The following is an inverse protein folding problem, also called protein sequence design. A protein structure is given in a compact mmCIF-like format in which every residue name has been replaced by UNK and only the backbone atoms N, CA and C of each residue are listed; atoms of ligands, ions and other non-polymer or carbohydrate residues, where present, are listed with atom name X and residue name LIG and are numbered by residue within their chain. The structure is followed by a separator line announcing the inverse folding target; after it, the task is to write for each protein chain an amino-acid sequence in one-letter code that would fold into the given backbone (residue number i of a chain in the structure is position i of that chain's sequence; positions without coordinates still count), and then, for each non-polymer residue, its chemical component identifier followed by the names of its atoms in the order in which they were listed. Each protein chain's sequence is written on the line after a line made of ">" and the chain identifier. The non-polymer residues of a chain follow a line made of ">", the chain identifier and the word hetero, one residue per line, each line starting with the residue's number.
data_IF_297151335227
#
_entry.id   IF_297151335227
#
_cell.length_a   1.000
_cell.length_b   1.000
_cell.length_c   1.000
_cell.angle_alpha   90.00
_cell.angle_beta   90.00
_cell.angle_gamma   90.00
#
_symmetry.space_group_name_H-M   'P 1'
#
loop_
_entity.id
_entity.type
_entity.pdbx_description
1 polymer ?
#
# COMPACT_ATOMS: atom_id res chain seq x y z
N UNK A 1 11.47 -2.14 1.74
CA UNK A 1 11.45 -1.21 1.54
C UNK A 1 10.09 -0.45 1.80
N UNK A 2 10.36 1.02 1.70
CA UNK A 2 9.25 2.14 2.24
C UNK A 2 8.72 2.89 1.47
N UNK A 3 7.79 3.16 1.67
CA UNK A 3 6.71 3.49 0.55
C UNK A 3 5.62 4.86 1.62
N UNK A 4 5.78 6.48 1.26
CA UNK A 4 4.60 7.12 1.49
C UNK A 4 3.87 7.65 0.35
N UNK A 5 2.69 7.61 1.05
CA UNK A 5 1.62 8.21 0.07
C UNK A 5 0.19 8.61 0.91
N UNK A 6 -0.52 9.50 0.37
CA UNK A 6 -1.46 9.87 0.83
C UNK A 6 -3.12 9.33 0.16
N UNK A 7 -3.56 9.26 0.83
CA UNK A 7 -5.08 8.74 0.80
C UNK A 7 -6.10 9.42 1.39
N UNK A 8 -7.13 9.97 0.76
CA UNK A 8 -7.98 10.33 1.03
C UNK A 8 -9.46 9.90 1.42
N UNK A 9 -10.04 9.97 2.17
CA UNK A 9 -11.47 9.26 3.32
C UNK A 9 -12.29 8.53 1.60
N UNK A 10 -12.38 7.14 1.75
CA UNK A 10 -12.87 6.15 0.92
C UNK A 10 -12.01 6.22 -0.06
N UNK A 11 -11.07 6.12 -0.46
CA UNK A 11 -9.94 5.83 -1.27
C UNK A 11 -9.12 4.14 -0.25
N UNK A 12 -8.36 3.81 -1.37
CA UNK A 12 -8.11 2.08 -0.93
C UNK A 12 -6.94 2.17 -1.40
N UNK A 13 -5.91 1.40 -0.83
CA UNK A 13 -4.85 0.66 -0.72
C UNK A 13 -4.86 -0.70 -1.37
N UNK A 14 -4.01 -1.08 -2.64
CA UNK A 14 -4.00 -2.03 -2.63
C UNK A 14 -2.83 -3.18 -2.44
N UNK A 15 -2.49 -3.96 -1.79
CA UNK A 15 -1.19 -5.02 -1.44
C UNK A 15 -1.33 -6.03 -2.45
N UNK A 16 -0.30 -6.68 -3.26
CA UNK A 16 -0.21 -7.80 -4.07
C UNK A 16 1.24 -8.24 -3.92
N UNK A 17 0.77 -9.36 -4.06
CA UNK A 17 2.12 -10.31 -4.20
C UNK A 17 2.33 -10.96 -5.81
N UNK A 18 3.85 -11.36 -5.70
CA UNK A 18 4.17 -11.95 -7.16
C UNK A 18 3.44 -13.60 -6.66
N UNK A 19 3.13 -13.85 -7.91
CA UNK A 19 2.64 -15.71 -8.01
C UNK A 19 3.93 -16.39 -8.23
N UNK A 20 5.10 -16.02 -8.30
CA UNK A 20 6.61 -16.95 -8.59
C UNK A 20 7.54 -15.74 -7.35
N UNK A 21 6.92 -15.74 -6.28
CA UNK A 21 7.27 -15.67 -5.36
C UNK A 21 8.66 -16.37 -4.74
N UNK A 22 9.97 -16.69 -4.44
CA UNK A 22 10.73 -17.37 -4.10
C UNK A 22 10.87 -17.64 -2.92
N UNK A 23 11.64 -19.32 -2.66
CA UNK A 23 11.12 -19.22 -0.57
C UNK A 23 11.34 -18.69 -0.34
N UNK A 24 12.85 -17.65 -0.25
CA UNK A 24 13.45 -16.55 0.35
C UNK A 24 13.02 -15.82 0.22
N UNK A 25 11.83 -14.97 -0.33
CA UNK A 25 11.14 -13.73 -0.35
C UNK A 25 9.95 -14.54 0.50
N UNK A 26 9.40 -15.71 0.30
CA UNK A 26 8.46 -15.92 1.39
C UNK A 26 8.73 -15.72 2.55
N UNK A 27 9.66 -16.41 2.88
CA UNK A 27 10.69 -16.20 4.56
C UNK A 27 10.27 -15.05 4.98
N UNK A 28 11.18 -14.23 3.85
CA UNK A 28 11.27 -12.74 4.62
C UNK A 28 9.77 -11.89 4.87
N UNK A 29 8.99 -12.23 4.04
CA UNK A 29 7.36 -11.29 4.07
C UNK A 29 6.90 -12.47 5.81
N UNK A 30 6.83 -13.73 5.38
CA UNK A 30 6.51 -14.35 6.48
C UNK A 30 7.39 -13.75 8.22
N UNK A 31 8.81 -13.22 8.30
CA UNK A 31 9.35 -13.13 9.28
C UNK A 31 9.07 -11.50 9.39
N UNK A 32 9.77 -10.52 8.33
CA UNK A 32 9.06 -9.15 8.58
C UNK A 32 7.71 -8.38 8.79
N UNK A 33 6.63 -9.26 7.86
CA UNK A 33 5.62 -8.74 7.77
C UNK A 33 5.45 -7.58 6.91
N UNK A 34 4.44 -6.74 7.11
CA UNK A 34 3.82 -5.51 6.64
C UNK A 34 3.24 -4.62 7.58
N UNK A 35 4.17 -3.99 7.33
CA UNK A 35 3.87 -2.29 8.50
C UNK A 35 3.32 -1.25 7.55
N UNK A 36 1.79 -0.95 8.56
CA UNK A 36 1.24 0.45 7.91
C UNK A 36 0.98 1.55 9.05
N UNK A 37 1.81 2.73 9.02
CA UNK A 37 1.63 3.24 9.65
C UNK A 37 1.14 4.72 9.62
N UNK A 38 0.39 5.41 10.39
CA UNK A 38 -0.52 6.65 9.91
C UNK A 38 0.09 7.88 10.54
N UNK A 39 1.07 9.02 9.61
CA UNK A 39 1.40 9.66 9.78
C UNK A 39 1.03 11.18 10.20
N UNK A 40 0.11 10.73 9.19
CA UNK A 40 -0.79 12.60 9.71
C UNK A 40 -2.02 12.17 8.73
N UNK A 41 -2.86 13.00 9.79
CA UNK A 41 -4.30 13.35 9.61
C UNK A 41 -4.27 14.67 9.10
N UNK A 42 -5.06 15.09 7.79
CA UNK A 42 -5.51 16.25 7.93
C UNK A 42 -6.67 16.58 7.01
N UNK A 43 -7.18 17.78 7.17
CA UNK A 43 -8.66 18.31 6.11
C UNK A 43 -7.39 19.16 5.10
N UNK A 44 -8.29 18.82 3.68
CA UNK A 44 -7.90 19.88 3.19
C UNK A 44 -9.23 19.97 1.98
N UNK A 45 -8.96 21.20 1.69
CA UNK A 45 -10.32 21.16 0.41
C UNK A 45 -11.94 20.30 0.72
N UNK A 46 -12.12 20.28 2.04
CA UNK A 46 -13.42 19.79 2.70
C UNK A 46 -13.20 18.56 2.80
N UNK A 47 -11.91 17.74 2.53
CA UNK A 47 -11.88 16.25 2.52
C UNK A 47 -10.69 15.93 3.88
N UNK A 48 -11.07 14.74 4.40
CA UNK A 48 -9.80 14.20 5.30
C UNK A 48 -8.76 13.37 4.41
N UNK A 49 -7.53 13.94 4.47
CA UNK A 49 -6.76 12.89 3.89
C UNK A 49 -5.58 12.11 4.98
N UNK A 50 -4.96 11.23 4.86
CA UNK A 50 -4.50 10.47 5.85
C UNK A 50 -3.01 10.46 4.85
N UNK A 51 -1.83 10.76 5.64
CA UNK A 51 -0.79 10.21 5.36
C UNK A 51 0.11 8.59 5.56
N UNK A 52 -0.08 7.81 4.67
CA UNK A 52 0.25 6.43 5.73
C UNK A 52 2.08 6.33 4.77
N UNK A 53 2.57 5.44 5.88
CA UNK A 53 3.87 5.20 5.66
C UNK A 53 3.92 3.76 5.71
N UNK A 54 4.34 2.87 4.64
CA UNK A 54 4.19 1.64 4.32
C UNK A 54 5.56 1.01 4.31
N UNK A 55 5.61 -0.20 5.07
CA UNK A 55 6.64 -0.87 5.15
C UNK A 55 7.05 -1.91 4.19
N UNK A 56 7.42 -2.33 3.70
CA UNK A 56 6.75 -3.97 3.09
C UNK A 56 8.44 -4.51 2.60
N UNK A 57 8.54 -5.94 2.25
CA UNK A 57 9.79 -6.56 1.71
C UNK A 57 9.17 -6.05 -0.08
N UNK A 58 10.38 -6.51 -0.71
CA UNK A 58 10.60 -5.92 -2.12
C UNK A 58 9.35 -6.99 -2.86
N UNK A 59 9.02 -8.01 -2.33
CA UNK A 59 8.20 -8.76 -3.05
C UNK A 59 6.83 -8.49 -3.11
N UNK A 60 6.20 -7.74 -2.27
CA UNK A 60 5.19 -6.74 -2.04
C UNK A 60 5.04 -5.29 -3.23
N UNK A 61 3.86 -5.87 -3.52
CA UNK A 61 3.38 -4.32 -4.39
C UNK A 61 2.69 -3.73 -3.80
N UNK A 62 2.73 -2.05 -3.63
CA UNK A 62 1.64 -1.58 -2.92
C UNK A 62 1.15 -0.82 -4.40
N UNK A 63 -0.20 -0.42 -4.20
CA UNK A 63 -0.47 0.40 -5.35
C UNK A 63 -1.65 1.25 -4.89
N UNK A 64 -2.04 2.10 -5.44
CA UNK A 64 -3.41 3.23 -5.34
C UNK A 64 -4.67 2.61 -5.60
N UNK A 65 -5.56 2.15 -4.83
CA UNK A 65 -6.66 1.25 -5.63
C UNK A 65 -7.17 1.87 -6.64
N UNK A 66 -7.14 3.09 -6.83
CA UNK A 66 -8.16 3.97 -8.04
C UNK A 66 -7.05 3.47 -9.35
N UNK A 67 -5.97 3.18 -8.85
CA UNK A 67 -5.41 2.46 -10.30
C UNK A 67 -5.61 1.31 -11.23
N UNK A 68 -6.17 0.29 -9.96
CA UNK A 68 -6.27 -0.53 -10.28
C UNK A 68 -8.13 -0.82 -10.90
N UNK A 69 -8.85 0.07 -10.01
CA UNK A 69 -9.87 -0.09 -10.59
C UNK A 69 -10.06 0.83 -11.85
N UNK A 70 -9.37 1.87 -12.23
CA UNK A 70 -9.23 2.25 -13.51
C UNK A 70 -9.32 1.74 -14.28
N UNK A 71 -8.16 0.07 -14.79
CA UNK A 71 -7.83 -0.43 -15.12
C UNK A 71 -9.28 -1.90 -15.78
N UNK A 72 -9.88 -1.94 -14.23
CA UNK A 72 -10.93 -2.59 -14.10
C UNK A 72 -12.42 -2.46 -14.89
N UNK A 73 -12.26 -0.90 -14.77
CA UNK A 73 -13.51 -0.63 -15.61
C UNK A 73 -13.46 -0.52 -17.18
N UNK A 74 -12.42 -0.62 -17.83
CA UNK A 74 -12.53 -0.96 -19.15
C UNK A 74 -12.79 -2.44 -19.16
#
# INVERSE_FOLDING_TARGET
>A
MGLTLTRREGEELELTFSENMSAAELEELLRDGITIAVRRIHEQHGSLQAKLHITAPRSVRVMRAELVSGLEQE
#
